data_IF_648755869341
#
_entry.id   IF_648755869341
#
_cell.length_a   1.000
_cell.length_b   1.000
_cell.length_c   1.000
_cell.angle_alpha   90.00
_cell.angle_beta   90.00
_cell.angle_gamma   90.00
#
_symmetry.space_group_name_H-M   'P 1'
#
loop_
_entity.id
_entity.type
_entity.pdbx_description
1 polymer ?
#
# COMPACT_ATOMS: atom_id res chain seq x y z
N UNK A 1 -9.76 -25.67 -35.10
CA UNK A 1 -11.40 -24.87 -35.62
C UNK A 1 -11.60 -23.59 -34.50
N UNK A 2 -11.49 -22.03 -34.70
CA UNK A 2 -11.75 -20.90 -34.16
C UNK A 2 -12.76 -21.20 -32.78
N UNK A 3 -12.04 -20.54 -31.32
CA UNK A 3 -11.69 -18.63 -31.23
C UNK A 3 -12.78 -17.99 -30.61
N UNK A 4 -12.22 -17.15 -29.73
CA UNK A 4 -13.10 -15.96 -28.93
C UNK A 4 -13.84 -16.72 -27.95
N UNK A 5 -12.85 -15.85 -27.02
CA UNK A 5 -13.78 -14.80 -25.84
C UNK A 5 -12.92 -13.89 -25.66
N UNK A 6 -12.55 -12.75 -26.14
CA UNK A 6 -11.78 -11.57 -25.72
C UNK A 6 -12.50 -11.30 -24.99
N UNK A 7 -11.72 -9.91 -24.00
CA UNK A 7 -12.18 -9.35 -22.72
C UNK A 7 -10.76 -9.53 -21.77
N UNK A 8 -10.14 -7.87 -21.58
CA UNK A 8 -10.13 -7.25 -22.19
C UNK A 8 -8.91 -6.10 -21.25
N UNK A 9 -7.59 -5.98 -21.26
CA UNK A 9 -6.29 -5.47 -20.74
C UNK A 9 -6.95 -4.08 -19.69
N UNK A 10 -6.09 -4.41 -18.60
CA UNK A 10 -5.81 -3.11 -18.15
C UNK A 10 -4.49 -3.11 -17.72
N UNK A 11 -3.39 -3.22 -18.32
CA UNK A 11 -1.92 -2.88 -18.04
C UNK A 11 -2.24 -1.25 -17.70
N UNK A 12 -1.72 -1.17 -16.05
CA UNK A 12 -1.89 0.11 -15.44
C UNK A 12 -0.30 0.64 -15.77
N UNK A 13 0.07 1.17 -17.05
CA UNK A 13 1.87 1.90 -17.06
C UNK A 13 1.33 2.79 -15.57
N UNK A 14 2.11 2.55 -14.66
CA UNK A 14 2.68 3.59 -13.71
C UNK A 14 3.82 4.25 -14.69
N UNK A 15 3.83 5.43 -15.18
CA UNK A 15 4.48 6.24 -15.36
C UNK A 15 5.33 7.02 -14.37
N UNK A 16 6.38 6.56 -14.07
CA UNK A 16 7.99 7.22 -13.59
C UNK A 16 8.50 7.77 -14.60
N UNK A 17 8.40 8.74 -15.04
CA UNK A 17 9.46 9.71 -15.82
C UNK A 17 10.75 9.09 -14.95
N UNK A 18 11.75 8.66 -16.05
CA UNK A 18 13.11 8.47 -15.84
C UNK A 18 13.51 7.35 -15.04
N UNK A 19 12.97 6.24 -15.69
CA UNK A 19 13.22 4.70 -15.09
C UNK A 19 12.46 3.46 -15.11
N UNK A 20 12.38 2.72 -16.17
CA UNK A 20 11.45 1.26 -16.28
C UNK A 20 11.87 0.30 -15.52
N UNK A 21 11.10 0.50 -14.33
CA UNK A 21 10.71 -0.74 -13.37
C UNK A 21 9.69 -1.83 -13.80
N UNK A 22 10.56 -2.76 -14.59
CA UNK A 22 9.88 -3.97 -14.60
C UNK A 22 9.16 -4.71 -13.54
N UNK A 23 8.13 -4.39 -12.62
CA UNK A 23 7.94 -5.07 -11.59
C UNK A 23 6.75 -6.15 -11.88
N UNK A 24 6.77 -7.59 -11.99
CA UNK A 24 6.49 -8.62 -12.72
C UNK A 24 4.75 -8.11 -12.44
N UNK A 25 4.08 -7.98 -12.81
CA UNK A 25 2.62 -8.25 -12.13
C UNK A 25 1.53 -9.71 -12.42
N UNK A 26 2.27 -10.29 -12.63
CA UNK A 26 1.86 -11.86 -12.97
C UNK A 26 1.31 -12.69 -11.72
N UNK A 27 1.02 -12.23 -10.62
CA UNK A 27 0.18 -12.55 -9.42
C UNK A 27 -1.24 -11.73 -9.24
N UNK A 28 -1.64 -11.61 -10.45
CA UNK A 28 -2.85 -11.25 -10.42
C UNK A 28 -4.01 -12.43 -10.93
N UNK A 29 -4.99 -12.40 -9.88
CA UNK A 29 -6.09 -13.79 -9.93
C UNK A 29 -5.88 -14.82 -10.37
N UNK A 30 -5.60 -15.54 -9.01
CA UNK A 30 -5.48 -16.89 -8.86
C UNK A 30 -7.12 -17.38 -9.18
N UNK A 31 -8.17 -18.24 -9.85
CA UNK A 31 -9.08 -19.01 -9.17
C UNK A 31 -9.00 -19.46 -7.90
N UNK A 32 -10.39 -19.30 -7.23
CA UNK A 32 -10.86 -20.15 -6.14
C UNK A 32 -10.14 -21.29 -6.34
N UNK A 33 -9.44 -22.12 -5.34
CA UNK A 33 -9.73 -23.14 -4.33
C UNK A 33 -8.26 -23.74 -3.58
N UNK A 34 -9.16 -24.18 -2.17
CA UNK A 34 -8.36 -24.82 -1.27
C UNK A 34 -6.79 -24.77 -0.75
N UNK A 35 -6.62 -25.03 0.61
CA UNK A 35 -5.44 -25.10 1.27
C UNK A 35 -4.66 -23.87 1.77
N UNK A 36 -5.12 -23.19 3.16
CA UNK A 36 -4.15 -23.10 3.93
C UNK A 36 -3.01 -22.14 3.65
N UNK A 37 -2.63 -21.37 2.59
CA UNK A 37 -1.42 -20.52 2.47
C UNK A 37 -1.98 -19.15 2.68
N UNK A 38 -1.36 -18.40 3.15
CA UNK A 38 -1.47 -16.79 3.42
C UNK A 38 -0.88 -15.83 2.60
N UNK A 39 -2.01 -15.99 1.92
CA UNK A 39 -1.81 -14.91 0.15
C UNK A 39 -1.55 -13.38 0.72
N UNK A 40 -0.37 -12.92 0.58
CA UNK A 40 0.26 -11.65 0.85
C UNK A 40 -0.33 -10.72 -0.20
N UNK A 41 -1.58 -10.63 -0.67
CA UNK A 41 -2.36 -9.63 -1.89
C UNK A 41 -1.56 -8.47 -2.24
N UNK A 42 -0.46 -8.18 -1.17
CA UNK A 42 -0.21 -6.35 -1.89
C UNK A 42 1.49 -6.58 -2.11
N UNK A 43 1.74 -5.65 -2.88
CA UNK A 43 3.01 -5.76 -3.44
C UNK A 43 3.68 -4.82 -2.73
N UNK A 44 4.94 -5.38 -2.44
CA UNK A 44 6.06 -4.30 -1.32
C UNK A 44 6.35 -2.90 -2.31
N UNK A 45 6.38 -1.77 -2.12
CA UNK A 45 6.60 -0.60 -2.64
C UNK A 45 8.32 0.14 -2.25
N UNK A 46 8.77 0.57 -3.17
CA UNK A 46 10.22 1.35 -2.84
C UNK A 46 10.64 2.89 -3.63
N UNK A 47 10.09 4.09 -3.25
CA UNK A 47 10.44 5.33 -3.44
C UNK A 47 11.86 5.82 -2.95
N UNK A 48 12.69 6.01 -4.21
CA UNK A 48 14.02 6.21 -4.09
C UNK A 48 14.41 7.68 -5.19
N UNK A 49 14.86 8.60 -4.19
CA UNK A 49 15.30 9.75 -5.35
C UNK A 49 14.11 10.83 -5.48
N UNK A 50 12.97 10.09 -5.42
CA UNK A 50 11.38 10.91 -5.31
C UNK A 50 11.46 11.64 -4.61
N UNK A 51 11.22 13.38 -5.11
CA UNK A 51 10.41 13.82 -4.43
C UNK A 51 9.62 14.69 -3.74
N UNK A 52 8.15 13.52 -4.28
CA UNK A 52 7.07 13.38 -4.17
C UNK A 52 6.10 12.39 -4.10
N UNK A 53 5.61 11.54 -3.66
CA UNK A 53 4.54 10.02 -4.30
C UNK A 53 3.61 10.14 -3.48
N UNK A 54 2.82 9.18 -4.10
CA UNK A 54 1.38 8.80 -3.49
C UNK A 54 1.38 7.02 -3.02
N UNK A 55 1.02 6.61 -2.00
CA UNK A 55 0.81 5.22 -2.14
C UNK A 55 -0.59 4.28 -1.45
N UNK A 56 -0.93 4.06 -1.90
CA UNK A 56 -2.25 3.17 -2.11
C UNK A 56 -2.64 1.80 -1.76
N UNK A 57 -3.42 1.24 -1.01
CA UNK A 57 -4.29 0.04 -0.89
C UNK A 57 -4.50 -0.19 -2.54
N UNK A 58 -4.23 -1.97 -2.67
CA UNK A 58 -4.84 -2.03 -4.31
C UNK A 58 -6.20 -1.68 -4.56
N UNK A 59 -7.02 -1.54 -5.20
CA UNK A 59 -8.15 -1.28 -5.65
C UNK A 59 -8.99 -0.07 -4.91
N UNK A 60 -7.96 0.90 -4.20
CA UNK A 60 -8.39 1.92 -3.93
C UNK A 60 -9.00 2.95 -4.85
N UNK A 61 -10.28 3.15 -4.29
CA UNK A 61 -10.93 3.68 -2.81
C UNK A 61 -11.89 2.53 -2.26
N UNK A 62 -11.92 1.79 -3.43
CA UNK A 62 -12.62 0.51 -3.11
C UNK A 62 -11.61 -0.51 -1.70
N UNK A 63 -13.09 -1.10 -0.91
CA UNK A 63 -12.04 -1.47 0.14
C UNK A 63 -11.38 -2.86 -0.45
N UNK A 64 -10.22 -3.18 0.15
CA UNK A 64 -8.94 -4.16 -0.11
C UNK A 64 -9.03 -5.46 0.80
N UNK A 65 -9.83 -6.34 -0.50
CA UNK A 65 -10.23 -7.64 0.42
C UNK A 65 -9.75 -8.91 1.03
N UNK A 66 -9.51 -8.91 2.41
CA UNK A 66 -8.38 -9.82 2.67
C UNK A 66 -7.27 -9.66 3.06
N UNK A 67 -6.77 -9.74 3.91
CA UNK A 67 -4.86 -10.50 4.26
C UNK A 67 -4.06 -9.52 3.75
N UNK A 68 -3.43 -8.25 5.00
CA UNK A 68 -2.30 -7.23 4.20
C UNK A 68 -1.56 -7.51 5.19
N UNK A 69 -0.53 -7.43 4.47
CA UNK A 69 1.19 -7.47 5.23
C UNK A 69 2.30 -6.60 4.40
N UNK A 70 1.69 -5.62 3.76
CA UNK A 70 2.46 -4.49 2.78
C UNK A 70 3.11 -3.56 3.59
N UNK A 71 4.59 -3.57 3.38
CA UNK A 71 5.58 -2.65 3.55
C UNK A 71 5.90 -1.77 2.44
N UNK A 72 5.70 -0.58 2.39
CA UNK A 72 6.26 0.81 1.21
C UNK A 72 7.68 1.69 2.30
N UNK A 73 8.48 1.83 1.35
CA UNK A 73 9.83 2.31 1.60
C UNK A 73 10.04 3.75 0.81
N UNK A 74 10.05 4.76 1.78
CA UNK A 74 10.81 6.02 0.97
C UNK A 74 12.48 6.45 1.30
N UNK A 75 12.92 6.53 0.63
CA UNK A 75 14.10 7.03 0.77
C UNK A 75 14.47 8.42 0.18
N UNK A 76 14.31 9.47 1.08
CA UNK A 76 15.07 10.74 0.52
C UNK A 76 16.52 10.64 0.55
N UNK A 77 17.09 12.11 0.05
CA UNK A 77 18.25 12.45 -0.10
C UNK A 77 19.13 12.08 1.42
N UNK A 78 20.09 12.20 1.67
CA UNK A 78 20.27 12.61 3.10
C UNK A 78 20.22 14.32 3.26
N UNK A 79 19.86 14.41 4.90
CA UNK A 79 19.68 15.71 4.85
C UNK A 79 18.57 16.02 5.27
N UNK A 80 17.32 15.41 3.98
CA UNK A 80 15.86 16.01 3.73
C UNK A 80 15.22 15.00 4.58
N UNK A 81 14.07 15.88 5.18
CA UNK A 81 13.23 14.90 5.82
C UNK A 81 11.81 14.92 5.03
N UNK A 82 11.49 13.73 5.58
CA UNK A 82 10.03 12.94 4.65
C UNK A 82 8.88 13.29 5.41
N UNK A 83 7.88 14.11 4.73
CA UNK A 83 6.69 14.74 5.50
C UNK A 83 5.51 13.70 4.58
N UNK A 84 5.13 12.75 5.72
CA UNK A 84 3.90 11.87 5.03
C UNK A 84 2.84 12.39 5.28
N UNK A 85 1.81 12.43 4.81
CA UNK A 85 0.03 12.68 4.79
C UNK A 85 -0.49 11.57 4.80
N UNK A 86 -1.69 11.24 5.42
CA UNK A 86 -2.51 10.45 5.66
C UNK A 86 -3.65 11.21 5.35
N UNK A 87 -4.23 10.47 4.10
CA UNK A 87 -5.46 11.11 3.50
C UNK A 87 -6.68 10.42 4.12
N UNK A 88 -6.78 8.93 3.88
CA UNK A 88 -7.46 8.05 4.26
C UNK A 88 -7.38 6.57 4.79
N UNK A 89 -7.54 6.27 5.48
CA UNK A 89 -8.01 4.95 6.03
C UNK A 89 -9.02 4.22 6.83
N UNK A 90 -8.93 2.88 6.39
CA UNK A 90 -10.32 2.60 7.08
C UNK A 90 -9.29 1.09 7.11
N UNK A 91 -9.34 0.43 8.50
CA UNK A 91 -8.89 -0.81 8.54
C UNK A 91 -9.57 -1.79 9.53
N UNK A 92 -11.15 -1.53 9.28
CA UNK A 92 -12.17 -2.47 9.89
C UNK A 92 -12.18 -2.41 11.41
N UNK A 93 -13.51 -1.86 11.69
CA UNK A 93 -13.33 -1.93 13.76
C UNK A 93 -12.55 -1.99 14.13
N UNK A 94 -11.65 -1.00 14.04
CA UNK A 94 -10.44 0.01 14.69
C UNK A 94 -9.79 -0.64 15.27
N UNK A 95 -9.03 -0.95 15.93
CA UNK A 95 -7.93 -1.37 16.53
C UNK A 95 -7.56 -3.19 16.47
N UNK A 96 -8.51 -3.96 16.77
CA UNK A 96 -8.29 -5.29 16.36
C UNK A 96 -7.78 -6.02 15.32
N UNK A 97 -8.21 -5.48 14.19
CA UNK A 97 -7.96 -5.87 12.90
C UNK A 97 -7.30 -5.68 12.01
N UNK A 98 -6.72 -4.37 11.94
CA UNK A 98 -5.16 -3.72 11.31
C UNK A 98 -5.35 -2.56 11.64
N UNK A 99 -3.84 -2.21 10.92
CA UNK A 99 -3.61 -0.92 11.49
C UNK A 99 -2.28 -0.34 10.31
N UNK A 100 -2.29 1.06 10.15
CA UNK A 100 -1.25 1.40 9.66
C UNK A 100 -0.51 2.03 10.52
N UNK A 101 1.19 1.75 10.24
CA UNK A 101 1.86 1.92 11.10
C UNK A 101 3.14 2.58 10.09
N UNK A 102 3.26 3.95 10.54
CA UNK A 102 4.41 4.50 10.14
C UNK A 102 5.94 4.56 11.43
N UNK A 103 7.23 4.16 10.38
CA UNK A 103 8.30 4.49 11.92
C UNK A 103 9.41 4.95 10.38
N UNK A 104 11.03 5.26 11.53
CA UNK A 104 11.80 5.50 10.77
C UNK A 104 12.56 4.48 10.83
N UNK A 105 13.93 4.25 10.22
CA UNK A 105 15.09 3.40 10.71
C UNK A 105 15.15 2.91 12.16
N UNK A 106 14.78 3.61 12.87
CA UNK A 106 14.87 3.21 14.84
C UNK A 106 13.98 3.27 15.64
N UNK A 107 12.74 3.68 14.79
CA UNK A 107 11.11 3.80 16.13
C UNK A 107 10.02 3.84 14.94
N UNK A 108 9.50 3.57 15.80
CA UNK A 108 7.58 3.52 15.58
C UNK A 108 7.18 5.38 15.76
N UNK A 109 6.49 5.92 14.69
CA UNK A 109 6.85 7.27 14.28
C UNK A 109 5.18 7.28 15.19
N UNK A 110 4.21 6.75 14.11
CA UNK A 110 3.14 6.60 14.68
C UNK A 110 2.11 5.09 14.22
N UNK A 111 1.27 4.75 14.86
CA UNK A 111 0.37 3.52 14.34
C UNK A 111 -1.51 4.22 14.52
N UNK A 112 -2.26 3.86 13.40
CA UNK A 112 -3.11 4.42 13.03
C UNK A 112 -4.08 3.31 12.80
N UNK A 113 -5.60 3.31 13.38
CA UNK A 113 -6.46 2.24 13.13
C UNK A 113 -7.99 3.14 13.11
N UNK A 114 -8.76 1.77 12.88
CA UNK A 114 -9.81 2.53 12.36
C UNK A 114 -9.84 3.18 11.10
N UNK A 115 -11.24 4.28 10.99
CA UNK A 115 -11.66 5.12 9.58
C UNK A 115 -11.07 6.40 10.17
N UNK A 116 -10.20 6.77 9.36
CA UNK A 116 -10.07 8.14 8.86
C UNK A 116 -10.15 8.55 7.53
N UNK A 117 -10.39 9.97 7.62
CA UNK A 117 -10.92 10.88 6.32
C UNK A 117 -11.48 11.86 6.37
N UNK A 118 -11.83 12.22 7.27
CA UNK A 118 -12.63 13.47 7.65
C UNK A 118 -11.44 15.18 7.56
N UNK A 119 -9.75 14.87 7.76
CA UNK A 119 -8.79 15.50 8.20
C UNK A 119 -7.51 14.69 7.98
N UNK A 120 -6.52 15.10 7.13
CA UNK A 120 -5.07 14.56 7.08
C UNK A 120 -4.45 14.43 8.35
N UNK A 121 -3.88 13.38 8.17
CA UNK A 121 -2.70 13.44 9.51
C UNK A 121 -1.36 13.54 8.80
N UNK A 122 -0.62 14.54 9.58
CA UNK A 122 0.70 14.53 8.93
C UNK A 122 1.94 14.16 9.98
N UNK A 123 2.89 13.54 9.36
CA UNK A 123 3.73 12.78 9.97
C UNK A 123 5.10 13.66 9.56
N UNK A 124 5.93 13.80 10.18
CA UNK A 124 7.85 13.88 9.78
C UNK A 124 8.42 13.12 10.01
N UNK A 125 9.33 12.42 9.60
CA UNK A 125 10.43 11.54 9.51
C UNK A 125 11.82 11.91 8.86
N UNK A 126 12.58 10.84 9.50
CA UNK A 126 13.89 11.45 8.72
C UNK A 126 14.31 11.02 7.27
N UNK A 127 15.13 10.98 6.87
CA UNK A 127 15.63 10.19 5.35
C UNK A 127 14.85 8.95 5.04
N UNK A 128 14.20 8.49 5.96
CA UNK A 128 14.12 6.94 5.63
C UNK A 128 13.02 6.76 6.52
N UNK A 129 11.61 6.26 5.70
CA UNK A 129 10.38 5.78 6.14
C UNK A 129 10.04 4.24 5.97
N UNK A 130 9.22 3.73 7.03
CA UNK A 130 8.51 2.29 6.51
C UNK A 130 7.25 2.86 6.84
N UNK A 131 6.37 2.30 5.91
CA UNK A 131 5.14 2.11 5.79
C UNK A 131 4.84 1.05 6.03
N UNK A 132 4.05 0.42 7.15
CA UNK A 132 3.41 -0.81 6.85
C UNK A 132 1.98 -0.91 7.10
N UNK A 133 1.11 -1.83 6.33
CA UNK A 133 0.00 -1.76 6.11
C UNK A 133 -0.52 -3.52 7.02
N UNK A 134 -1.33 -3.75 7.99
CA UNK A 134 -1.48 -4.51 7.99
C UNK A 134 -2.89 -4.91 8.11
N UNK A 135 -3.66 -6.04 7.79
CA UNK A 135 -4.64 -5.99 7.78
C UNK A 135 -4.82 -8.08 8.38
N UNK A 136 -5.40 -8.04 9.41
CA UNK A 136 -5.40 -9.61 10.02
C UNK A 136 -7.29 -10.37 9.92
N UNK A 137 -6.75 -11.59 8.92
CA UNK A 137 -8.35 -12.35 9.45
C UNK A 137 -8.39 -12.27 8.00
N UNK A 138 -9.62 -13.67 7.59
CA UNK A 138 -10.17 -13.99 6.70
C UNK A 138 -11.71 -13.43 6.54
N UNK A 139 -12.18 -12.68 5.42
CA UNK A 139 -13.12 -11.86 5.90
C UNK A 139 -13.18 -10.06 6.26
N UNK A 140 -12.14 -9.98 6.48
CA UNK A 140 -11.68 -7.93 6.59
C UNK A 140 -11.95 -7.50 5.89
N UNK A 141 -11.92 -6.09 5.42
CA UNK A 141 -11.58 -4.90 4.54
C UNK A 141 -10.98 -3.86 5.08
N UNK A 142 -9.72 -3.87 4.46
CA UNK A 142 -9.11 -2.17 5.00
C UNK A 142 -8.93 -1.46 3.31
N UNK A 143 -8.80 0.01 3.36
CA UNK A 143 -7.81 0.46 2.64
C UNK A 143 -6.96 2.02 2.85
N UNK A 144 -6.34 2.36 2.85
CA UNK A 144 -5.39 3.17 2.88
C UNK A 144 -4.73 4.39 1.45
N UNK A 145 -4.99 5.41 1.64
CA UNK A 145 -4.41 6.23 0.79
C UNK A 145 -3.44 7.16 1.26
N UNK A 146 -2.52 7.27 1.41
CA UNK A 146 -1.28 8.46 1.63
C UNK A 146 -0.42 9.44 0.50
N UNK A 147 0.01 10.64 0.89
CA UNK A 147 0.99 11.06 0.11
C UNK A 147 1.87 11.34 0.56
N UNK A 148 3.16 11.75 0.55
CA UNK A 148 4.83 11.90 0.52
C UNK A 148 5.21 12.58 -0.33
N UNK A 149 6.05 13.81 0.65
CA UNK A 149 6.90 14.76 -0.09
C UNK A 149 8.58 15.16 0.85
#
# INVERSE_FOLDING_TARGET
MLAKVIWCYMMFLVTISNGLVLKDTSKFFGPEKTNSEIYEICTSATATNDSTGTFQSPGFPSEYIQHANCYFYINATYGSNIQINVNYLNTFNGTTYGYLQISNSSMSVAKLYGRLGSVDYNYSVGNYAIIHFYLYGNGYYGSFRLTWK
#
